data_IF_914475669611
#
_entry.id   IF_914475669611
#
_cell.length_a   1.000
_cell.length_b   1.000
_cell.length_c   1.000
_cell.angle_alpha   90.00
_cell.angle_beta   90.00
_cell.angle_gamma   90.00
#
_symmetry.space_group_name_H-M   'P 1'
#
loop_
_entity.id
_entity.type
_entity.pdbx_description
1 polymer ?
#
# COMPACT_ATOMS: atom_id res chain seq x y z
N UNK A 1 46.82 -20.46 -51.35
CA UNK A 1 45.79 -21.43 -50.98
C UNK A 1 45.50 -21.10 -49.36
N UNK A 2 44.53 -19.57 -49.65
CA UNK A 2 44.36 -19.39 -47.97
C UNK A 2 43.43 -20.25 -47.33
N UNK A 3 43.70 -20.89 -46.43
CA UNK A 3 41.85 -21.65 -45.50
C UNK A 3 41.02 -20.37 -45.07
N UNK A 4 40.28 -20.32 -46.40
CA UNK A 4 38.94 -19.40 -45.49
C UNK A 4 38.28 -19.86 -43.80
N UNK A 5 38.89 -19.72 -43.16
CA UNK A 5 38.30 -19.28 -41.71
C UNK A 5 36.81 -19.33 -42.03
N UNK A 6 36.04 -20.45 -41.78
CA UNK A 6 34.41 -20.09 -41.87
C UNK A 6 34.10 -19.48 -40.45
N UNK A 7 34.05 -18.20 -40.11
CA UNK A 7 33.85 -17.46 -39.18
C UNK A 7 32.23 -18.21 -38.62
N UNK A 8 32.02 -19.11 -37.71
CA UNK A 8 31.12 -19.86 -36.93
C UNK A 8 30.32 -18.51 -36.38
N UNK A 9 28.99 -18.55 -36.66
CA UNK A 9 27.96 -17.40 -36.67
C UNK A 9 27.80 -18.23 -34.97
N UNK A 10 28.07 -16.92 -34.04
CA UNK A 10 27.38 -17.49 -32.70
C UNK A 10 26.02 -17.75 -32.73
N UNK A 11 26.01 -18.31 -31.64
CA UNK A 11 24.12 -18.63 -31.17
C UNK A 11 23.61 -17.84 -30.13
N UNK A 12 22.50 -17.18 -30.16
CA UNK A 12 21.91 -16.61 -29.16
C UNK A 12 22.30 -16.91 -27.43
N UNK A 13 22.55 -18.12 -27.07
CA UNK A 13 23.15 -18.79 -25.70
C UNK A 13 24.32 -18.03 -26.01
N UNK A 14 25.26 -18.37 -26.63
CA UNK A 14 27.15 -17.88 -26.24
C UNK A 14 26.99 -16.22 -26.87
N UNK A 15 26.30 -15.57 -27.22
CA UNK A 15 25.92 -14.20 -26.99
C UNK A 15 24.92 -13.56 -25.59
N UNK A 16 23.98 -14.49 -25.12
CA UNK A 16 23.37 -13.94 -23.46
C UNK A 16 24.95 -14.47 -22.77
N UNK A 17 25.45 -15.52 -22.64
CA UNK A 17 26.68 -15.70 -21.59
C UNK A 17 27.79 -14.98 -22.16
N UNK A 18 28.21 -14.34 -22.87
CA UNK A 18 29.52 -13.31 -23.40
C UNK A 18 30.03 -12.59 -22.62
N UNK A 19 31.09 -12.78 -22.09
CA UNK A 19 32.14 -11.61 -21.34
C UNK A 19 32.20 -10.50 -22.40
N UNK A 20 32.38 -9.15 -21.72
CA UNK A 20 33.17 -8.25 -22.91
C UNK A 20 33.89 -8.88 -23.73
N UNK A 21 35.05 -8.68 -23.50
CA UNK A 21 35.94 -9.35 -24.74
C UNK A 21 35.41 -9.90 -25.84
N UNK A 22 34.52 -11.24 -25.14
CA UNK A 22 33.77 -12.18 -26.32
C UNK A 22 32.79 -11.12 -27.24
N UNK A 23 31.93 -10.76 -26.40
CA UNK A 23 31.06 -9.17 -27.50
C UNK A 23 31.83 -9.02 -28.32
N UNK A 24 32.94 -8.48 -27.81
CA UNK A 24 33.45 -7.22 -28.89
C UNK A 24 33.81 -7.81 -30.01
N UNK A 25 34.64 -9.19 -29.85
CA UNK A 25 34.97 -9.97 -30.99
C UNK A 25 33.97 -10.62 -32.06
N UNK A 26 32.73 -10.76 -31.02
CA UNK A 26 31.28 -11.05 -32.20
C UNK A 26 30.96 -9.73 -33.22
N UNK A 27 31.16 -8.50 -32.40
CA UNK A 27 30.76 -7.49 -32.84
C UNK A 27 31.97 -7.60 -34.73
N UNK A 28 33.26 -7.96 -34.15
CA UNK A 28 33.95 -7.61 -35.19
C UNK A 28 33.85 -8.28 -36.14
N UNK A 29 33.40 -9.63 -36.07
CA UNK A 29 33.47 -10.77 -36.55
C UNK A 29 31.89 -10.72 -37.43
N UNK A 30 30.84 -9.79 -36.87
CA UNK A 30 29.97 -9.69 -37.96
C UNK A 30 29.69 -8.47 -38.26
N UNK A 31 30.44 -7.54 -38.37
CA UNK A 31 30.60 -6.46 -39.12
C UNK A 31 30.04 -5.28 -38.48
N UNK A 32 29.74 -5.64 -37.05
CA UNK A 32 28.67 -4.53 -35.88
C UNK A 32 29.54 -3.98 -35.42
N UNK A 33 28.86 -2.50 -34.71
CA UNK A 33 29.78 -1.19 -33.91
C UNK A 33 30.45 -1.76 -32.60
N UNK A 34 31.32 -2.20 -32.09
CA UNK A 34 31.28 -2.90 -30.79
C UNK A 34 31.70 -1.78 -29.69
N UNK A 35 31.39 -0.20 -30.33
CA UNK A 35 30.90 0.82 -29.06
C UNK A 35 29.51 0.83 -28.36
N UNK A 36 29.86 1.05 -27.17
CA UNK A 36 28.47 1.17 -26.26
C UNK A 36 28.50 0.21 -24.81
N UNK A 37 28.03 0.37 -24.04
CA UNK A 37 27.96 -0.88 -23.13
C UNK A 37 27.77 -2.22 -23.20
N UNK A 38 28.07 -2.56 -22.53
CA UNK A 38 27.62 -4.32 -22.92
C UNK A 38 26.51 -5.05 -23.36
N UNK A 39 25.65 -4.56 -22.88
CA UNK A 39 24.30 -4.42 -23.07
C UNK A 39 23.70 -4.51 -24.53
N UNK A 40 24.25 -3.02 -24.83
CA UNK A 40 23.85 -2.33 -25.79
C UNK A 40 24.69 -3.23 -27.19
N UNK A 41 26.14 -3.54 -26.81
CA UNK A 41 26.34 -4.80 -27.78
C UNK A 41 25.87 -5.93 -27.70
N UNK A 42 25.30 -6.65 -26.89
CA UNK A 42 24.58 -7.75 -26.93
C UNK A 42 23.33 -7.78 -27.58
N UNK A 43 22.58 -6.78 -27.66
CA UNK A 43 21.57 -6.17 -28.55
C UNK A 43 22.08 -6.08 -29.83
N UNK A 44 22.52 -5.68 -30.42
CA UNK A 44 23.08 -5.42 -31.93
C UNK A 44 23.66 -6.80 -32.29
N UNK A 45 24.56 -7.83 -31.92
CA UNK A 45 24.46 -8.95 -32.27
C UNK A 45 23.38 -9.90 -31.92
N UNK A 46 22.43 -9.51 -31.59
CA UNK A 46 21.26 -10.20 -31.01
C UNK A 46 20.41 -9.87 -32.67
N UNK A 47 20.40 -8.74 -32.05
CA UNK A 47 19.10 -8.03 -33.43
C UNK A 47 20.18 -8.67 -34.89
N UNK A 48 21.09 -8.41 -35.09
CA UNK A 48 21.54 -9.21 -36.12
C UNK A 48 21.71 -10.23 -36.83
N UNK A 49 21.76 -11.51 -35.94
CA UNK A 49 21.27 -12.88 -36.12
C UNK A 49 20.28 -12.97 -35.95
N UNK A 50 19.36 -12.36 -35.54
CA UNK A 50 17.61 -12.19 -35.85
C UNK A 50 17.59 -11.93 -37.52
N UNK A 51 17.89 -10.71 -38.18
CA UNK A 51 18.17 -10.46 -39.69
C UNK A 51 18.26 -11.79 -40.76
N UNK A 52 19.03 -12.32 -40.07
CA UNK A 52 19.88 -13.90 -40.84
C UNK A 52 18.74 -14.75 -40.68
N UNK A 53 17.56 -14.63 -40.46
CA UNK A 53 16.28 -15.45 -40.68
C UNK A 53 16.60 -16.67 -39.98
N UNK A 54 17.19 -17.04 -38.58
CA UNK A 54 17.28 -18.02 -37.59
C UNK A 54 16.04 -17.92 -36.78
N UNK A 55 15.61 -19.17 -36.94
CA UNK A 55 13.82 -19.24 -35.89
C UNK A 55 14.51 -18.71 -33.99
N UNK A 56 13.06 -18.48 -33.69
CA UNK A 56 13.29 -17.53 -32.33
C UNK A 56 13.26 -17.69 -31.09
N UNK A 57 14.44 -18.80 -30.77
CA UNK A 57 14.44 -19.43 -29.57
C UNK A 57 14.91 -17.99 -28.78
N UNK A 58 15.39 -16.84 -29.01
CA UNK A 58 15.91 -15.73 -27.78
C UNK A 58 15.06 -15.12 -27.84
N UNK A 59 13.18 -15.15 -27.83
CA UNK A 59 12.80 -14.18 -27.74
C UNK A 59 12.54 -14.41 -26.12
N UNK A 60 11.69 -15.76 -25.45
CA UNK A 60 11.73 -15.66 -24.48
C UNK A 60 13.00 -15.21 -23.46
N UNK A 61 14.26 -15.69 -23.59
CA UNK A 61 15.03 -15.71 -23.17
C UNK A 61 15.43 -14.01 -23.00
N UNK A 62 15.15 -13.02 -24.35
CA UNK A 62 15.55 -11.30 -24.06
C UNK A 62 14.54 -11.16 -23.24
N UNK A 63 12.86 -11.71 -23.17
CA UNK A 63 12.27 -11.08 -22.57
C UNK A 63 12.59 -11.35 -21.02
N UNK A 64 12.96 -12.66 -20.70
CA UNK A 64 13.66 -12.84 -19.05
C UNK A 64 15.02 -12.20 -18.95
N UNK A 65 15.32 -12.18 -19.56
CA UNK A 65 16.55 -11.14 -19.50
C UNK A 65 16.62 -9.94 -19.09
N UNK A 66 15.57 -9.12 -19.99
CA UNK A 66 15.15 -7.89 -19.83
C UNK A 66 14.45 -7.60 -18.21
N UNK A 67 13.37 -8.33 -17.97
CA UNK A 67 13.09 -8.60 -16.52
C UNK A 67 13.90 -8.46 -15.52
N UNK A 68 14.59 -9.53 -15.74
CA UNK A 68 16.32 -10.06 -15.11
C UNK A 68 17.06 -8.73 -14.51
N UNK A 69 17.47 -7.73 -15.55
CA UNK A 69 17.88 -7.02 -15.66
C UNK A 69 17.28 -5.26 -14.44
N UNK A 70 16.18 -5.62 -14.97
CA UNK A 70 15.00 -4.63 -14.19
C UNK A 70 15.16 -4.92 -12.82
N UNK A 71 15.13 -6.34 -12.23
CA UNK A 71 15.29 -6.73 -11.02
C UNK A 71 16.78 -6.48 -9.96
N UNK A 72 17.33 -6.75 -11.02
CA UNK A 72 18.90 -6.35 -10.64
C UNK A 72 19.71 -4.94 -10.37
N UNK A 73 18.32 -4.20 -10.91
CA UNK A 73 18.72 -2.63 -10.75
C UNK A 73 19.59 -2.42 -11.72
N UNK A 74 19.55 -2.50 -13.46
CA UNK A 74 19.92 -2.25 -14.62
C UNK A 74 19.24 -1.83 -15.45
N UNK A 75 18.03 -0.91 -15.44
CA UNK A 75 16.69 -0.24 -15.91
C UNK A 75 17.19 0.08 -17.37
N UNK A 76 18.23 0.70 -17.84
CA UNK A 76 18.66 1.53 -18.70
C UNK A 76 19.24 0.40 -19.71
N UNK A 77 19.65 -1.27 -19.26
CA UNK A 77 19.99 -2.07 -20.25
C UNK A 77 18.64 -2.79 -20.19
N UNK A 78 17.66 -2.65 -19.58
CA UNK A 78 16.69 -3.77 -19.38
C UNK A 78 15.69 -2.53 -20.37
N UNK A 79 15.82 -1.51 -20.56
CA UNK A 79 14.70 -0.56 -21.51
C UNK A 79 14.93 -0.59 -23.07
N UNK A 80 16.83 -0.61 -23.18
CA UNK A 80 17.29 -1.17 -24.16
C UNK A 80 16.96 -2.45 -24.87
N UNK A 81 16.84 -3.06 -24.07
CA UNK A 81 15.78 -4.56 -24.77
C UNK A 81 14.82 -4.72 -24.91
N UNK A 82 13.80 -3.94 -24.18
CA UNK A 82 12.74 -3.84 -24.65
C UNK A 82 12.40 -2.75 -25.59
N UNK A 83 13.15 -1.77 -26.01
CA UNK A 83 12.89 -0.57 -26.96
C UNK A 83 13.28 -1.67 -28.60
N UNK A 84 14.30 -3.01 -28.23
CA UNK A 84 14.31 -3.51 -30.05
C UNK A 84 12.79 -4.68 -30.06
N UNK A 85 12.05 -4.69 -28.62
CA UNK A 85 11.04 -5.74 -28.92
C UNK A 85 10.18 -4.62 -29.26
N UNK A 86 9.42 -3.36 -29.30
CA UNK A 86 8.39 -2.83 -29.31
C UNK A 86 7.99 -2.86 -30.99
N UNK A 87 8.74 -3.40 -31.61
CA UNK A 87 8.96 -3.44 -33.49
C UNK A 87 8.06 -4.70 -33.81
N UNK A 88 7.80 -5.70 -32.51
CA UNK A 88 6.72 -6.75 -32.27
C UNK A 88 5.63 -5.98 -32.09
N UNK A 89 4.61 -5.71 -32.70
CA UNK A 89 2.66 -5.16 -32.79
C UNK A 89 2.30 -6.16 -31.48
N UNK A 90 2.93 -5.98 -30.60
CA UNK A 90 2.29 -6.84 -29.18
C UNK A 90 2.71 -6.02 -27.81
N UNK A 91 1.30 -5.83 -26.68
CA UNK A 91 1.48 -4.91 -25.79
C UNK A 91 2.82 -5.06 -24.65
N UNK A 92 2.87 -7.07 -24.59
CA UNK A 92 3.73 -7.09 -23.64
C UNK A 92 5.62 -6.56 -23.72
N UNK A 93 6.12 -5.62 -24.97
CA UNK A 93 7.49 -5.11 -25.38
C UNK A 93 7.24 -4.05 -24.07
N UNK A 94 5.89 -3.41 -24.41
CA UNK A 94 6.04 -1.72 -24.15
C UNK A 94 5.36 -1.73 -22.41
N UNK A 95 5.07 -3.28 -21.74
CA UNK A 95 4.64 -3.25 -20.32
C UNK A 95 6.06 -3.37 -19.85
N UNK A 96 6.71 -4.30 -20.63
CA UNK A 96 8.29 -4.47 -20.11
C UNK A 96 8.81 -3.46 -19.71
N UNK A 97 9.12 -2.65 -20.57
CA UNK A 97 9.65 -1.23 -21.51
C UNK A 97 9.63 -0.31 -20.05
N UNK A 98 8.34 0.24 -19.75
CA UNK A 98 7.39 0.73 -19.04
C UNK A 98 7.82 0.58 -17.62
N UNK A 99 7.96 -0.94 -17.33
CA UNK A 99 8.73 -1.30 -16.10
C UNK A 99 9.99 -1.04 -15.68
N UNK A 100 10.48 -1.33 -16.59
CA UNK A 100 12.35 -0.54 -16.80
C UNK A 100 12.42 0.42 -16.45
N UNK A 101 11.69 1.23 -17.56
CA UNK A 101 11.44 2.87 -17.23
C UNK A 101 11.04 3.58 -15.38
N UNK A 102 10.03 2.69 -15.01
CA UNK A 102 9.69 3.02 -13.28
C UNK A 102 10.91 2.74 -12.74
N UNK A 103 11.74 1.68 -12.76
CA UNK A 103 12.73 1.44 -12.35
C UNK A 103 13.59 2.07 -12.25
N UNK A 104 13.58 2.95 -13.53
CA UNK A 104 15.14 3.73 -13.65
C UNK A 104 14.64 5.28 -13.17
N UNK A 105 13.43 5.34 -12.52
CA UNK A 105 13.21 6.60 -12.45
C UNK A 105 11.70 7.44 -13.66
N UNK A 106 12.14 7.05 -14.64
CA UNK A 106 11.58 7.82 -16.14
C UNK A 106 10.16 7.22 -16.03
N UNK A 107 9.34 8.33 -15.20
CA UNK A 107 8.21 7.78 -14.32
C UNK A 107 6.91 8.72 -15.80
N UNK A 108 7.24 9.56 -16.83
CA UNK A 108 6.97 9.93 -17.78
C UNK A 108 6.97 9.43 -19.38
N UNK A 109 8.02 8.76 -19.14
CA UNK A 109 8.07 7.55 -20.12
C UNK A 109 7.49 6.16 -20.21
N UNK A 110 7.09 6.11 -18.81
CA UNK A 110 6.82 4.50 -18.16
C UNK A 110 5.53 4.88 -18.68
N UNK A 111 4.51 5.38 -18.22
CA UNK A 111 3.08 6.17 -18.49
C UNK A 111 2.83 6.31 -19.99
N UNK A 112 4.04 6.83 -21.02
CA UNK A 112 3.88 6.82 -21.95
C UNK A 112 3.63 5.00 -23.10
N UNK A 113 4.40 4.36 -22.14
CA UNK A 113 5.25 3.19 -22.38
C UNK A 113 3.79 2.51 -22.08
N UNK A 114 3.34 2.47 -21.08
CA UNK A 114 1.88 1.89 -20.24
C UNK A 114 0.49 2.08 -21.32
N UNK A 115 0.41 3.79 -21.80
CA UNK A 115 -0.87 4.18 -22.49
C UNK A 115 -0.57 3.32 -23.58
N UNK A 116 0.25 3.07 -24.45
CA UNK A 116 0.93 2.01 -25.86
C UNK A 116 0.20 0.54 -25.71
N UNK A 117 0.39 0.20 -24.48
CA UNK A 117 0.43 -1.04 -24.13
C UNK A 117 -1.43 -1.39 -24.17
N UNK A 118 -1.99 -0.12 -23.21
CA UNK A 118 -3.22 -0.16 -23.03
C UNK A 118 -3.93 0.00 -24.45
N UNK A 119 -3.53 0.79 -25.16
CA UNK A 119 -4.31 0.67 -26.73
C UNK A 119 -4.20 -0.05 -27.59
N UNK A 120 -2.93 -1.41 -27.45
CA UNK A 120 -3.14 -2.19 -28.17
C UNK A 120 -3.75 -3.63 -26.63
N UNK A 121 -4.58 -3.39 -26.28
CA UNK A 121 -5.93 -3.83 -25.32
C UNK A 121 -5.32 -5.07 -24.15
N UNK A 122 -4.07 -4.12 -23.38
CA UNK A 122 -3.63 -4.98 -22.43
C UNK A 122 -4.33 -3.91 -21.17
N UNK A 123 -5.44 -4.26 -21.02
CA UNK A 123 -6.14 -3.57 -19.81
C UNK A 123 -5.02 -3.46 -18.63
N UNK A 124 -4.10 -4.50 -18.15
CA UNK A 124 -3.48 -4.53 -17.03
C UNK A 124 -2.43 -3.37 -17.01
N UNK A 125 -1.89 -2.84 -18.10
CA UNK A 125 -1.20 -1.53 -18.27
C UNK A 125 -2.24 -0.53 -17.67
N UNK A 126 -3.03 -0.32 -17.16
CA UNK A 126 -3.76 0.75 -17.19
C UNK A 126 -3.49 0.85 -15.29
N UNK A 127 -3.38 0.01 -14.87
CA UNK A 127 -2.74 -0.29 -13.24
C UNK A 127 -1.39 -0.15 -13.29
N UNK A 128 -0.47 -0.53 -14.17
CA UNK A 128 1.39 0.31 -14.35
C UNK A 128 0.88 1.47 -14.44
N UNK A 129 0.25 2.03 -15.05
CA UNK A 129 0.24 3.58 -15.91
C UNK A 129 -0.15 4.48 -14.41
N UNK A 130 -1.15 3.77 -13.90
CA UNK A 130 -1.51 4.16 -12.11
C UNK A 130 -0.43 4.14 -11.07
N UNK A 131 0.54 3.10 -11.14
CA UNK A 131 1.24 3.17 -10.37
C UNK A 131 2.81 4.25 -10.44
N UNK A 132 2.74 3.91 -12.11
CA UNK A 132 3.88 5.18 -12.18
C UNK A 132 3.69 6.64 -12.00
N UNK A 133 1.97 6.90 -11.89
CA UNK A 133 1.70 8.21 -12.07
C UNK A 133 1.16 8.31 -10.58
N UNK A 134 0.76 7.84 -9.79
CA UNK A 134 1.14 7.67 -8.37
C UNK A 134 2.23 7.64 -7.25
N UNK A 135 3.30 7.51 -8.49
CA UNK A 135 5.04 7.28 -7.85
C UNK A 135 5.36 8.51 -8.07
N UNK A 136 5.08 9.42 -9.48
CA UNK A 136 5.11 10.73 -9.30
C UNK A 136 4.54 12.03 -9.06
N UNK A 137 3.66 11.33 -8.05
CA UNK A 137 2.42 12.06 -7.17
C UNK A 137 1.19 12.96 -8.44
N UNK A 138 1.27 12.42 -8.96
CA UNK A 138 -0.09 12.90 -10.09
C UNK A 138 -1.35 11.44 -9.79
N UNK A 139 -1.64 12.15 -8.56
CA UNK A 139 -3.54 10.89 -8.12
C UNK A 139 -4.10 11.10 -8.54
N UNK A 140 -4.10 12.59 -9.08
CA UNK A 140 -5.72 12.65 -9.93
C UNK A 140 -5.78 11.66 -11.32
N UNK A 141 -4.56 11.32 -11.94
CA UNK A 141 -4.52 10.44 -13.27
C UNK A 141 -4.21 9.26 -12.58
N UNK A 142 -3.81 8.93 -11.83
CA UNK A 142 -3.83 7.99 -11.42
C UNK A 142 -4.53 7.70 -10.71
N UNK A 143 -5.67 8.14 -10.50
CA UNK A 143 -7.15 7.62 -9.77
C UNK A 143 -8.36 7.30 -11.19
N UNK A 144 -7.90 8.17 -12.00
CA UNK A 144 -8.51 8.04 -13.83
C UNK A 144 -8.28 6.66 -14.32
N UNK A 145 -6.69 6.47 -14.15
CA UNK A 145 -6.18 5.23 -14.84
C UNK A 145 -7.04 4.00 -13.90
N UNK A 146 -7.02 3.72 -12.89
CA UNK A 146 -7.63 2.81 -11.70
C UNK A 146 -9.03 2.88 -12.49
N UNK A 147 -9.95 3.83 -12.18
CA UNK A 147 -11.37 3.99 -12.38
C UNK A 147 -11.35 3.37 -14.40
N UNK A 148 -10.92 3.64 -15.19
CA UNK A 148 -10.89 3.31 -16.40
C UNK A 148 -10.53 1.32 -16.60
N UNK A 149 -9.79 0.69 -15.45
CA UNK A 149 -9.41 -0.51 -15.77
C UNK A 149 -10.74 -1.42 -14.65
N UNK A 150 -11.10 -0.32 -13.70
CA UNK A 150 -12.10 -0.88 -13.00
C UNK A 150 -13.86 -0.91 -13.87
N UNK A 151 -13.50 -0.19 -14.63
CA UNK A 151 -15.10 -0.31 -15.68
C UNK A 151 -14.62 -1.62 -16.27
N UNK A 152 -13.99 -1.94 -16.32
CA UNK A 152 -14.40 -3.68 -17.10
C UNK A 152 -13.75 -4.59 -15.72
N UNK A 153 -13.55 -4.31 -14.57
CA UNK A 153 -12.81 -5.18 -13.94
C UNK A 153 -13.15 -4.93 -12.34
N UNK A 154 -14.64 -4.37 -12.00
CA UNK A 154 -15.46 -3.70 -11.06
C UNK A 154 -14.97 -4.14 -9.25
N UNK A 155 -14.81 -5.63 -9.37
CA UNK A 155 -14.30 -5.99 -7.82
C UNK A 155 -12.61 -6.28 -7.96
N UNK A 156 -12.05 -5.44 -9.10
CA UNK A 156 -10.47 -5.70 -8.58
C UNK A 156 -9.92 -5.42 -7.53
N UNK A 157 -9.57 -6.34 -6.58
CA UNK A 157 -9.15 -5.43 -5.13
C UNK A 157 -7.82 -5.06 -5.29
N UNK A 158 -6.84 -4.81 -6.29
CA UNK A 158 -6.01 -4.52 -6.74
C UNK A 158 -6.19 -3.11 -7.11
N UNK A 159 -6.79 -2.82 -8.11
CA UNK A 159 -7.56 -1.38 -8.71
C UNK A 159 -8.14 -0.82 -7.38
N UNK A 160 -9.16 -1.15 -6.71
CA UNK A 160 -9.94 -0.65 -5.92
C UNK A 160 -9.20 -0.43 -4.29
N UNK A 161 -7.71 -1.12 -3.93
CA UNK A 161 -6.69 -0.91 -3.07
C UNK A 161 -5.93 0.15 -3.35
N UNK A 162 -5.61 0.14 -4.86
CA UNK A 162 -4.48 1.61 -5.23
C UNK A 162 -5.65 3.19 -5.28
N UNK A 163 -6.96 2.64 -6.19
CA UNK A 163 -7.19 3.74 -6.32
C UNK A 163 -8.06 4.55 -4.88
N UNK A 164 -8.25 3.48 -3.85
CA UNK A 164 -8.72 4.39 -2.25
C UNK A 164 -7.26 5.07 -1.78
N UNK A 165 -5.71 3.89 -2.25
CA UNK A 165 -4.75 4.92 -1.36
C UNK A 165 -4.48 6.21 -2.01
N UNK A 166 -4.53 6.68 -3.37
CA UNK A 166 -4.49 7.47 -3.84
C UNK A 166 -5.49 8.57 -3.45
N UNK A 167 -6.64 8.10 -3.52
CA UNK A 167 -7.78 9.31 -2.85
C UNK A 167 -7.29 9.32 -1.52
N UNK A 168 -6.70 9.20 -0.99
CA UNK A 168 -6.14 9.37 0.74
C UNK A 168 -5.19 10.01 0.44
N UNK A 169 -4.64 9.77 -0.33
CA UNK A 169 -2.89 10.64 -0.84
C UNK A 169 -3.44 12.31 -1.61
N UNK A 170 -4.92 12.17 -1.96
CA UNK A 170 -5.33 13.46 -2.49
C UNK A 170 -6.23 14.38 -1.57
N UNK A 171 -5.81 13.85 -0.21
CA UNK A 171 -7.08 14.05 0.52
C UNK A 171 -8.11 13.70 0.36
N UNK A 172 -9.15 13.01 -0.61
CA UNK A 172 -10.38 12.38 -1.19
C UNK A 172 -10.50 11.61 -0.29
N UNK A 173 -10.57 11.59 1.31
CA UNK A 173 -10.72 10.61 2.24
C UNK A 173 -12.01 9.82 2.55
N UNK A 174 -13.57 11.18 2.11
CA UNK A 174 -14.69 10.21 2.17
C UNK A 174 -14.99 9.30 0.73
N UNK A 175 -14.53 9.50 -0.46
CA UNK A 175 -14.25 9.45 -1.73
C UNK A 175 -13.34 7.63 -1.71
N UNK A 176 -12.02 7.50 -0.74
CA UNK A 176 -11.76 6.19 -0.25
C UNK A 176 -12.45 5.11 0.89
N UNK A 177 -13.02 5.97 1.21
CA UNK A 177 -13.74 5.45 2.51
C UNK A 177 -15.32 4.69 1.47
N UNK A 178 -15.75 5.33 0.39
CA UNK A 178 -16.73 4.70 -0.34
C UNK A 178 -16.19 3.14 -1.53
N UNK A 179 -14.80 3.48 -1.70
CA UNK A 179 -14.33 2.56 -2.56
C UNK A 179 -13.82 1.49 -1.35
N UNK A 180 -13.54 1.75 -0.48
CA UNK A 180 -13.16 0.76 0.55
C UNK A 180 -14.35 -0.55 0.77
N UNK A 181 -15.27 0.47 1.27
CA UNK A 181 -16.68 -0.36 1.27
C UNK A 181 -17.43 -1.13 0.43
N UNK A 182 -17.34 -0.30 -0.98
CA UNK A 182 -17.62 -1.32 -2.21
C UNK A 182 -16.41 -2.07 -2.15
N UNK A 183 -14.98 -2.32 -2.01
CA UNK A 183 -14.14 -3.67 -1.62
C UNK A 183 -15.14 -4.27 -1.16
N UNK A 184 -15.17 -4.45 0.28
CA UNK A 184 -15.78 -5.20 1.35
C UNK A 184 -16.97 -5.54 0.77
N UNK A 185 -17.88 -4.60 0.00
CA UNK A 185 -19.06 -5.89 -0.68
C UNK A 185 -19.11 -6.73 -1.88
N UNK A 186 -17.42 -6.11 -2.64
CA UNK A 186 -17.31 -7.69 -3.87
C UNK A 186 -16.61 -8.36 -2.68
N UNK A 187 -15.68 -7.97 -1.96
CA UNK A 187 -14.86 -9.25 -0.75
C UNK A 187 -14.69 -9.60 0.21
N UNK A 188 -16.24 -10.30 0.83
CA UNK A 188 -16.17 -9.98 2.22
C UNK A 188 -15.68 -11.33 3.53
N UNK A 189 -14.44 -12.04 2.38
CA UNK A 189 -13.61 -12.60 2.62
C UNK A 189 -12.63 -11.92 3.92
N UNK A 190 -12.57 -10.86 3.22
CA UNK A 190 -11.23 -9.68 3.72
C UNK A 190 -12.02 -9.24 4.90
N UNK A 191 -12.14 -9.06 5.88
CA UNK A 191 -12.94 -8.80 7.36
C UNK A 191 -12.09 -6.84 7.23
N UNK A 192 -11.12 -6.93 7.28
CA UNK A 192 -9.81 -5.43 7.33
C UNK A 192 -10.59 -4.12 6.30
N UNK A 193 -11.57 -4.94 5.55
CA UNK A 193 -11.85 -4.07 4.59
C UNK A 193 -12.76 -2.71 5.20
N UNK A 194 -13.91 -3.61 5.58
CA UNK A 194 -14.71 -2.78 6.42
C UNK A 194 -14.49 -1.82 7.56
N UNK A 195 -13.44 -2.03 8.22
CA UNK A 195 -12.39 -1.21 9.25
C UNK A 195 -11.92 -0.33 8.81
N UNK A 196 -11.28 -0.77 7.69
CA UNK A 196 -10.55 0.43 6.85
C UNK A 196 -11.34 1.67 5.93
N UNK A 197 -12.16 1.12 5.65
CA UNK A 197 -13.58 2.12 5.08
C UNK A 197 -14.07 2.87 6.14
N UNK A 198 -14.17 2.31 7.40
CA UNK A 198 -14.83 3.07 8.99
C UNK A 198 -13.87 4.23 8.98
N UNK A 199 -12.27 4.03 9.38
CA UNK A 199 -11.37 4.58 9.27
C UNK A 199 -11.17 5.95 8.51
N UNK A 200 -11.19 5.74 7.35
CA UNK A 200 -11.59 6.68 5.96
C UNK A 200 -12.48 7.49 6.69
N UNK A 201 -13.54 7.01 6.91
CA UNK A 201 -15.01 8.37 7.04
C UNK A 201 -14.56 8.69 7.79
N UNK A 202 -13.88 8.50 8.95
CA UNK A 202 -13.98 9.35 10.60
C UNK A 202 -12.84 10.23 9.80
N UNK A 203 -11.46 10.02 9.17
CA UNK A 203 -10.09 10.95 9.02
C UNK A 203 -10.99 12.43 8.30
N UNK A 204 -12.36 11.64 7.23
CA UNK A 204 -13.16 12.50 6.18
C UNK A 204 -14.04 13.28 7.49
N UNK A 205 -14.11 13.37 9.07
CA UNK A 205 -15.05 14.09 9.70
C UNK A 205 -16.25 13.36 9.11
N UNK A 206 -16.76 12.14 9.18
CA UNK A 206 -18.17 11.57 8.93
C UNK A 206 -18.20 10.52 10.38
N UNK A 207 -18.10 10.81 10.96
CA UNK A 207 -17.95 9.60 12.47
C UNK A 207 -19.45 8.78 11.72
N UNK A 208 -21.10 9.40 11.30
CA UNK A 208 -21.54 8.76 11.59
C UNK A 208 -21.50 7.19 10.39
N UNK A 209 -21.39 7.84 9.22
CA UNK A 209 -20.89 6.53 8.18
C UNK A 209 -19.73 5.88 8.53
N UNK A 210 -19.10 5.91 9.14
CA UNK A 210 -17.89 5.46 9.97
C UNK A 210 -18.28 4.36 11.09
N UNK A 211 -19.42 4.42 11.93
CA UNK A 211 -19.82 3.63 12.98
C UNK A 211 -20.15 2.57 12.09
N UNK A 212 -21.26 2.87 11.25
CA UNK A 212 -22.12 2.03 10.13
C UNK A 212 -21.22 1.00 9.27
N UNK A 213 -20.08 1.36 8.80
CA UNK A 213 -18.80 0.92 8.65
C UNK A 213 -18.10 -0.14 8.82
N UNK A 214 -17.74 0.20 10.12
CA UNK A 214 -17.18 -0.54 11.22
C UNK A 214 -17.91 -1.61 11.56
N UNK A 215 -19.26 -1.66 11.31
CA UNK A 215 -20.26 -2.39 11.77
C UNK A 215 -20.30 -2.98 13.10
N UNK A 216 -21.05 -4.39 13.68
CA UNK A 216 -20.80 -5.29 14.94
C UNK A 216 -19.85 -5.88 14.97
N UNK A 217 -18.77 -5.57 15.48
CA UNK A 217 -17.57 -7.05 15.62
C UNK A 217 -17.92 -8.02 16.42
N UNK A 218 -17.93 -8.73 15.53
CA UNK A 218 -18.35 -10.07 15.96
C UNK A 218 -16.97 -11.27 16.20
N UNK A 219 -15.71 -10.50 15.74
CA UNK A 219 -14.21 -11.05 15.73
C UNK A 219 -13.75 -10.79 16.96
N UNK A 220 -13.20 -12.23 17.55
CA UNK A 220 -12.62 -12.08 18.88
C UNK A 220 -10.86 -11.76 18.86
N UNK A 221 -10.51 -11.66 17.15
CA UNK A 221 -9.20 -11.50 17.46
C UNK A 221 -8.41 -10.06 17.13
N UNK A 222 -7.22 -9.78 17.25
CA UNK A 222 -6.67 -8.42 17.40
C UNK A 222 -7.74 -7.28 16.33
N UNK A 223 -8.04 -8.08 15.18
CA UNK A 223 -8.03 -7.17 14.12
C UNK A 223 -9.67 -6.49 14.85
N UNK A 224 -10.59 -7.68 14.42
CA UNK A 224 -11.87 -7.46 15.28
C UNK A 224 -11.88 -6.75 16.60
N UNK A 225 -10.76 -6.69 17.21
CA UNK A 225 -10.84 -5.17 18.68
C UNK A 225 -10.21 -4.27 18.38
N UNK A 226 -9.59 -4.38 17.40
CA UNK A 226 -9.02 -2.34 16.81
C UNK A 226 -10.66 -1.72 15.84
N UNK A 227 -11.23 -2.70 15.08
CA UNK A 227 -12.50 -2.32 14.58
C UNK A 227 -13.19 -1.85 15.62
N UNK A 228 -13.83 -2.85 16.75
CA UNK A 228 -14.22 -2.29 17.65
C UNK A 228 -13.91 -1.03 18.57
N UNK A 229 -12.34 -0.66 19.04
CA UNK A 229 -11.66 0.44 19.16
C UNK A 229 -12.14 1.22 18.33
N UNK A 230 -12.03 1.34 16.86
CA UNK A 230 -12.39 2.49 16.07
C UNK A 230 -13.71 3.26 16.49
N UNK A 231 -14.74 2.26 16.40
CA UNK A 231 -16.35 2.04 16.01
C UNK A 231 -16.43 2.92 17.38
N UNK A 232 -15.93 2.47 18.50
CA UNK A 232 -15.89 3.45 20.27
C UNK A 232 -15.72 4.90 19.79
N UNK A 233 -14.29 5.03 19.24
CA UNK A 233 -13.84 6.13 18.85
C UNK A 233 -14.67 7.21 17.90
N UNK A 234 -15.04 6.59 16.96
CA UNK A 234 -16.28 7.29 16.30
C UNK A 234 -17.81 7.66 17.23
N UNK A 235 -17.69 6.66 18.10
CA UNK A 235 -19.12 6.87 18.91
C UNK A 235 -18.90 7.66 19.76
N UNK A 236 -17.68 8.20 20.39
CA UNK A 236 -17.32 9.06 21.45
C UNK A 236 -17.47 10.08 20.58
N UNK A 237 -16.91 10.72 19.40
CA UNK A 237 -16.84 11.89 18.80
C UNK A 237 -18.80 12.21 18.26
N UNK A 238 -19.43 11.09 18.46
CA UNK A 238 -21.14 11.78 18.26
C UNK A 238 -21.65 12.04 19.52
N UNK A 239 -20.84 11.76 20.84
CA UNK A 239 -21.85 12.10 21.83
C UNK A 239 -22.01 10.76 22.62
N UNK A 240 -22.30 9.35 21.62
CA UNK A 240 -23.05 8.71 21.93
C UNK A 240 -22.50 7.66 22.97
N UNK A 241 -21.55 8.52 24.04
CA UNK A 241 -20.44 7.90 25.15
C UNK A 241 -21.13 6.18 25.69
N UNK A 242 -22.31 6.01 25.94
CA UNK A 242 -22.97 5.00 26.91
C UNK A 242 -22.29 3.44 25.32
N UNK A 243 -22.66 4.01 24.59
CA UNK A 243 -22.60 2.97 23.64
C UNK A 243 -21.16 2.73 23.32
N UNK A 244 -19.83 3.67 23.30
CA UNK A 244 -18.86 3.63 23.34
C UNK A 244 -18.11 2.61 24.72
N UNK A 245 -18.58 2.61 25.45
CA UNK A 245 -18.29 2.24 26.99
C UNK A 245 -18.61 0.90 27.00
N UNK A 246 -20.06 0.34 26.37
CA UNK A 246 -19.90 -1.05 25.93
C UNK A 246 -18.89 -1.72 25.27
N UNK A 247 -18.56 -0.98 24.14
CA UNK A 247 -17.64 -1.66 23.21
C UNK A 247 -16.44 -1.61 24.29
N UNK A 248 -15.42 -0.83 24.65
CA UNK A 248 -14.67 -0.72 25.37
C UNK A 248 -14.24 -1.62 26.45
N UNK A 249 -15.09 -1.51 27.43
CA UNK A 249 -15.83 -3.15 28.33
C UNK A 249 -15.19 -4.32 27.53
N UNK A 250 -15.88 -4.51 26.41
CA UNK A 250 -15.99 -5.87 25.79
C UNK A 250 -14.83 -6.37 25.50
N UNK A 251 -14.57 -5.12 24.80
CA UNK A 251 -12.67 -5.42 24.02
C UNK A 251 -11.92 -5.79 25.62
N UNK A 252 -12.36 -5.08 26.49
CA UNK A 252 -11.32 -5.25 28.05
C UNK A 252 -11.95 -6.72 27.94
N UNK A 253 -12.59 -7.47 28.42
CA UNK A 253 -13.28 -8.76 28.57
C UNK A 253 -12.26 -9.38 27.89
N UNK A 254 -11.71 -9.43 26.76
CA UNK A 254 -10.86 -10.02 25.77
C UNK A 254 -9.61 -9.93 25.76
N UNK A 255 -9.07 -8.50 26.32
CA UNK A 255 -7.67 -8.19 26.24
C UNK A 255 -7.90 -7.22 27.54
N UNK A 256 -7.48 -7.70 28.52
CA UNK A 256 -7.94 -6.65 29.65
C UNK A 256 -6.53 -5.64 30.11
N UNK A 257 -5.42 -5.73 29.17
CA UNK A 257 -4.69 -4.85 29.48
C UNK A 257 -3.78 -4.23 28.37
N UNK A 258 -5.01 -3.83 27.35
CA UNK A 258 -4.89 -3.21 26.11
C UNK A 258 -5.38 -1.73 26.31
N UNK A 259 -3.98 -1.05 26.60
CA UNK A 259 -3.35 0.15 26.88
C UNK A 259 -4.50 1.04 26.07
N UNK A 260 -4.72 0.94 25.05
CA UNK A 260 -5.90 1.61 23.85
C UNK A 260 -7.08 1.71 24.60
N UNK A 261 -7.99 0.51 24.42
CA UNK A 261 -9.82 0.45 24.91
C UNK A 261 -9.43 1.31 26.54
N UNK A 262 -8.29 0.74 27.19
CA UNK A 262 -8.14 1.77 28.56
C UNK A 262 -7.98 2.91 28.88
N UNK A 263 -7.47 3.70 27.57
CA UNK A 263 -6.87 5.01 27.22
C UNK A 263 -8.86 6.04 26.79
N UNK A 264 -9.22 4.84 25.95
CA UNK A 264 -10.39 5.34 25.41
C UNK A 264 -11.65 5.32 26.14
N UNK A 265 -11.50 4.31 27.31
CA UNK A 265 -12.87 4.22 28.45
C UNK A 265 -12.13 4.88 29.06
N UNK A 266 -11.07 5.50 29.25
CA UNK A 266 -10.83 6.39 30.30
C UNK A 266 -11.78 8.05 29.66
N UNK A 267 -11.24 7.71 28.62
CA UNK A 267 -11.98 9.42 27.62
C UNK A 267 -13.40 9.49 27.95
N UNK A 268 -14.05 8.75 27.59
CA UNK A 268 -15.38 7.89 27.61
C UNK A 268 -16.21 8.32 29.16
N UNK A 269 -15.27 8.19 29.94
CA UNK A 269 -15.45 8.37 31.56
C UNK A 269 -15.49 9.60 32.17
N UNK A 270 -14.17 10.65 31.14
CA UNK A 270 -14.62 12.18 30.99
C UNK A 270 -15.79 12.79 30.34
N UNK A 271 -16.19 12.25 28.97
CA UNK A 271 -17.24 12.87 28.85
C UNK A 271 -18.44 12.88 29.80
N UNK A 272 -18.75 11.27 30.36
CA UNK A 272 -20.00 11.32 31.81
C UNK A 272 -19.69 11.93 32.72
N UNK A 273 -18.31 13.03 33.40
CA UNK A 273 -18.44 13.54 34.05
C UNK A 273 -18.12 12.50 35.19
N UNK A 274 -17.44 11.18 35.14
CA UNK A 274 -17.05 10.64 36.17
C UNK A 274 -15.53 10.08 36.28
N UNK A 275 -14.64 11.21 37.06
CA UNK A 275 -13.31 11.66 37.10
C UNK A 275 -12.70 10.70 38.12
N UNK A 276 -13.34 9.54 39.14
CA UNK A 276 -12.77 8.59 39.48
C UNK A 276 -12.18 7.41 38.23
N UNK A 277 -13.44 7.28 38.04
CA UNK A 277 -13.03 5.92 36.93
C UNK A 277 -12.19 6.30 35.65
N UNK A 278 -12.39 7.60 35.20
CA UNK A 278 -11.52 7.86 34.33
C UNK A 278 -9.84 7.79 34.64
N UNK A 279 -9.83 8.55 35.86
CA UNK A 279 -8.56 8.54 36.59
C UNK A 279 -7.62 6.81 36.45
N UNK A 280 -8.41 6.36 37.07
CA UNK A 280 -8.23 4.85 37.09
C UNK A 280 -7.94 3.72 35.90
N UNK A 281 -8.79 3.98 34.70
CA UNK A 281 -8.35 3.58 33.51
C UNK A 281 -7.14 4.30 32.60
N UNK A 282 -6.90 5.63 32.69
CA UNK A 282 -5.44 6.60 32.04
C UNK A 282 -4.94 6.37 32.68
N UNK A 283 -4.82 5.99 34.54
CA UNK A 283 -3.25 5.06 35.17
C UNK A 283 -3.09 4.13 34.54
N UNK A 284 -4.19 3.26 34.42
CA UNK A 284 -3.78 1.67 34.15
C UNK A 284 -3.15 2.10 32.79
N UNK A 285 -3.61 2.45 31.84
CA UNK A 285 -3.10 2.88 30.29
C UNK A 285 -1.71 3.58 30.38
N UNK A 286 -1.33 4.39 31.25
CA UNK A 286 -0.08 4.93 31.94
C UNK A 286 1.10 3.93 31.74
N UNK A 287 0.79 2.83 32.30
CA UNK A 287 1.23 2.10 33.00
C UNK A 287 1.85 1.23 32.04
N UNK A 288 1.04 0.78 31.18
CA UNK A 288 0.96 -0.84 30.37
C UNK A 288 2.08 0.24 29.47
N UNK A 289 1.72 1.74 28.93
CA UNK A 289 2.38 2.16 27.18
C UNK A 289 2.43 3.90 27.67
N UNK A 290 4.02 4.02 27.98
CA UNK A 290 4.18 5.80 27.81
C UNK A 290 3.96 6.35 26.40
N UNK A 291 2.35 6.63 26.26
CA UNK A 291 2.20 7.90 25.34
C UNK A 291 2.09 8.92 26.09
N UNK A 292 2.59 9.99 24.94
CA UNK A 292 2.15 11.33 25.15
C UNK A 292 0.90 12.05 24.99
N UNK A 293 -0.17 11.22 24.14
CA UNK A 293 -2.02 11.01 24.68
C UNK A 293 -2.14 10.72 25.43
N UNK A 294 -2.07 9.59 26.54
CA UNK A 294 -2.28 8.97 27.49
C UNK A 294 -2.10 9.57 28.62
N UNK A 295 -0.77 10.23 28.21
CA UNK A 295 -0.47 11.48 29.82
C UNK A 295 -1.85 12.49 29.55
N UNK A 296 -1.63 12.90 28.53
CA UNK A 296 -2.30 14.67 28.04
C UNK A 296 -4.17 14.44 28.56
N UNK A 297 -4.53 13.18 28.48
CA UNK A 297 -6.01 12.85 28.84
C UNK A 297 -5.71 12.35 30.29
N UNK A 298 -4.87 11.55 31.04
CA UNK A 298 -4.86 11.70 32.34
C UNK A 298 -4.87 13.40 33.05
N UNK A 299 -3.99 14.37 32.51
CA UNK A 299 -3.97 15.62 32.99
C UNK A 299 -5.23 16.31 33.06
N UNK A 300 -5.89 15.81 31.66
CA UNK A 300 -7.70 16.43 32.02
C UNK A 300 -8.39 15.99 33.08
N UNK A 301 -7.97 14.97 33.56
CA UNK A 301 -8.43 14.54 34.88
C UNK A 301 -9.13 15.55 35.50
N UNK A 302 -10.31 15.74 36.25
CA UNK A 302 -10.01 17.16 37.69
C UNK A 302 -9.31 16.43 39.18
N UNK A 303 -8.49 17.08 39.52
CA UNK A 303 -7.63 16.82 40.71
C UNK A 303 -9.07 16.71 41.47
N UNK A 304 -9.04 15.57 42.50
CA UNK A 304 -10.38 15.51 43.58
C UNK A 304 -10.33 16.48 44.39
N UNK A 305 -10.90 17.38 44.45
CA UNK A 305 -11.33 18.02 46.07
C UNK A 305 -10.87 17.43 46.94
N UNK A 306 -10.31 18.00 47.90
CA UNK A 306 -9.62 17.31 48.95
C UNK A 306 -10.99 16.81 50.09
N UNK A 307 -11.49 15.56 50.17
CA UNK A 307 -12.56 14.66 50.74
C UNK A 307 -12.23 15.89 51.77
N UNK A 308 -13.08 17.06 52.41
CA UNK A 308 -13.44 17.44 53.74
C UNK A 308 -13.47 15.79 54.80
N UNK A 309 -12.20 15.64 55.59
CA UNK A 309 -12.55 14.63 56.36
C UNK A 309 -14.19 15.25 57.79
N UNK A 310 -15.01 14.27 57.29
CA UNK A 310 -16.31 14.73 58.12
C UNK A 310 -15.77 14.76 59.53
N UNK A 311 -16.24 15.52 59.72
CA UNK A 311 -16.16 16.10 61.19
C UNK A 311 -16.32 14.64 62.13
N UNK A 312 -15.71 13.98 62.81
CA UNK A 312 -16.07 12.86 63.92
C UNK A 312 -17.62 13.50 64.69
N UNK A 313 -18.31 13.02 64.55
CA UNK A 313 -19.82 13.76 65.79
C UNK A 313 -19.21 13.61 66.99
N UNK A 314 -19.17 14.98 67.75
CA UNK A 314 -18.64 15.29 69.02
C UNK A 314 -19.36 14.22 69.98
N UNK A 315 -18.32 13.67 70.59
CA UNK A 315 -19.20 12.33 71.61
C UNK A 315 -19.98 13.23 72.74
N UNK A 316 -21.22 12.61 72.45
CA UNK A 316 -22.06 13.31 73.79
C UNK A 316 -21.50 12.94 74.71
N UNK A 317 -20.74 13.43 75.66
CA UNK A 317 -20.85 13.25 77.21
C UNK A 317 -21.79 12.96 77.92
N UNK A 318 -22.19 11.61 78.67
CA UNK A 318 -23.08 11.04 79.21
C UNK A 318 -22.89 11.68 80.70
N UNK A 319 -23.53 12.69 81.13
CA UNK A 319 -24.42 13.35 82.70
C UNK A 319 -24.42 11.82 83.34
N UNK A 320 -23.89 11.76 84.27
CA UNK A 320 -24.03 11.05 85.43
C UNK A 320 -25.45 11.61 86.10
N UNK A 321 -25.66 10.85 87.13
CA UNK A 321 -27.43 11.15 87.86
C UNK A 321 -26.58 11.76 89.16
#
# INVERSE_FOLDING_TARGET
MSRGDSVSVPSAAEVEHADWPTLQRMCGSLGLNPKGRSGVVRMRVLEHLRRRGRPEPWRAGRDHMAALLTRLGFPDLSEDLWESAIRLDAPAPWVGLGQAQVAGGFLSEAVKSFDRAAQMGDASSLLHRAEALGAGGDYDRAIAACESYLASHPGDLRALGMKADFLVRSGFKEEAGRVLRAAADFHPEFPFLRPAAGTAFLKAGRPEVAVDSFGPSTRADAAGIEGALNRGAALLVLGRTREAIDIFQKALETDPDRAEALNNLGVAHLQMDQPEAAASNLARAAKLVDSPQIRLNLAKVPKAAPRNKAKKPAARKKKKP
#
